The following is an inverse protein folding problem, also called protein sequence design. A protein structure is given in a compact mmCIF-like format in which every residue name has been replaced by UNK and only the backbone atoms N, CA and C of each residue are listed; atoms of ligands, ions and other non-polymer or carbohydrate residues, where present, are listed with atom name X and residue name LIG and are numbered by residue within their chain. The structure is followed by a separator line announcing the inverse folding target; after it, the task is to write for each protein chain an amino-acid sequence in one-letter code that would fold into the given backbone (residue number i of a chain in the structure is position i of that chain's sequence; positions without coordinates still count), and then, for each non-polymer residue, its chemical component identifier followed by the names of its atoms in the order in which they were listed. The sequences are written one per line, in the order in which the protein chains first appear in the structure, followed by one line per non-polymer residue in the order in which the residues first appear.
data_IF_662899819597
#
_entry.id   IF_662899819597
#
_cell.length_a   1.000
_cell.length_b   1.000
_cell.length_c   1.000
_cell.angle_alpha   90.00
_cell.angle_beta   90.00
_cell.angle_gamma   90.00
#
_symmetry.space_group_name_H-M   'P 1'
#
loop_
_entity.id
_entity.type
_entity.pdbx_description
1 polymer ?
#
# COMPACT_ATOMS: atom_id res chain seq x y z
N UNK A 1 -1.57 -11.00 -5.61
CA UNK A 1 -0.81 -9.95 -5.66
C UNK A 1 -0.15 -8.91 -5.33
N UNK A 2 0.79 -8.17 -5.95
CA UNK A 2 1.13 -6.63 -4.88
C UNK A 2 1.15 -5.76 -5.56
N UNK A 3 0.61 -4.83 -6.10
CA UNK A 3 0.90 -3.58 -7.24
C UNK A 3 1.61 -2.42 -6.03
N UNK A 4 2.76 -1.91 -6.00
CA UNK A 4 3.05 -0.53 -5.24
C UNK A 4 3.01 0.41 -6.01
N UNK A 5 1.87 1.10 -5.28
CA UNK A 5 1.45 2.69 -5.65
C UNK A 5 2.00 3.53 -5.21
N UNK A 6 3.02 3.42 -4.36
CA UNK A 6 3.86 4.55 -3.71
C UNK A 6 4.76 4.97 -4.77
N UNK A 7 4.55 5.84 -6.21
CA UNK A 7 5.44 5.79 -7.20
C UNK A 7 6.56 6.82 -6.48
N UNK A 8 6.80 7.66 -5.72
CA UNK A 8 7.51 8.11 -5.33
C UNK A 8 8.70 7.64 -3.98
N UNK A 9 8.46 6.83 -3.03
CA UNK A 9 8.95 6.15 -2.66
C UNK A 9 8.58 4.56 -2.48
N UNK A 10 9.06 3.58 -3.46
CA UNK A 10 8.54 2.14 -3.81
C UNK A 10 9.11 1.66 -2.92
N UNK A 11 8.82 0.85 -2.11
CA UNK A 11 9.39 -0.03 -1.27
C UNK A 11 9.42 -1.92 -1.14
N UNK A 12 8.47 -2.02 -1.83
CA UNK A 12 7.70 -3.67 -1.95
C UNK A 12 8.49 -4.24 -2.44
N UNK A 13 9.46 -4.14 -3.83
CA UNK A 13 10.26 -4.94 -4.49
C UNK A 13 11.41 -5.09 -3.21
N UNK A 14 11.85 -4.11 -2.52
CA UNK A 14 13.17 -4.48 -1.34
C UNK A 14 13.02 -5.63 -0.43
N UNK A 15 11.59 -5.19 0.04
CA UNK A 15 10.61 -6.25 1.26
C UNK A 15 11.32 -7.56 0.36
N UNK A 16 10.37 -8.27 -0.13
CA UNK A 16 10.37 -9.19 -1.67
C UNK A 16 11.74 -9.59 -1.93
N UNK A 17 12.60 -8.97 -1.62
CA UNK A 17 14.12 -9.18 -2.34
C UNK A 17 14.49 -9.50 -3.78
N UNK A 18 13.31 -8.43 -4.63
CA UNK A 18 13.47 -8.86 -6.06
C UNK A 18 14.36 -7.63 -6.68
N UNK A 19 15.12 -7.73 -7.55
CA UNK A 19 15.76 -7.07 -7.87
C UNK A 19 15.99 -7.60 -9.69
N UNK A 20 15.50 -7.79 -10.35
CA UNK A 20 15.16 -8.46 -11.56
C UNK A 20 14.24 -7.36 -12.35
N UNK A 21 14.17 -6.32 -13.24
CA UNK A 21 13.46 -5.73 -14.00
C UNK A 21 12.31 -6.48 -14.56
N UNK A 22 11.19 -5.64 -14.54
CA UNK A 22 9.81 -6.15 -15.08
C UNK A 22 10.03 -6.55 -16.80
N UNK A 23 9.45 -7.69 -17.17
CA UNK A 23 9.89 -7.51 -18.78
C UNK A 23 7.82 -7.95 -19.52
N UNK A 24 8.40 -7.55 -20.71
CA UNK A 24 7.09 -7.16 -21.74
C UNK A 24 7.04 -6.22 -22.89
N UNK A 25 6.32 -6.02 -23.08
CA UNK A 25 6.02 -5.02 -24.47
C UNK A 25 5.30 -3.62 -23.90
N UNK A 26 4.98 -2.97 -24.81
CA UNK A 26 4.13 -1.26 -24.91
C UNK A 26 2.80 -2.12 -24.38
N UNK A 27 2.37 -3.21 -24.72
CA UNK A 27 0.94 -3.64 -24.93
C UNK A 27 0.96 -4.78 -23.91
N UNK A 28 2.09 -5.09 -23.24
CA UNK A 28 1.61 -5.98 -21.47
C UNK A 28 2.67 -6.10 -21.21
N UNK A 29 2.35 -6.39 -19.62
CA UNK A 29 3.50 -5.93 -18.84
C UNK A 29 3.70 -7.56 -17.99
N UNK A 30 4.26 -7.96 -17.31
CA UNK A 30 4.50 -9.39 -16.86
C UNK A 30 5.30 -9.26 -15.02
N UNK A 31 4.49 -9.17 -14.52
CA UNK A 31 4.66 -8.39 -12.89
C UNK A 31 5.57 -9.81 -12.63
N UNK A 32 6.96 -9.49 -11.49
CA UNK A 32 8.30 -10.07 -10.99
C UNK A 32 7.41 -11.03 -9.86
N UNK A 33 7.70 -12.65 -9.85
CA UNK A 33 7.45 -13.57 -8.47
C UNK A 33 8.07 -13.57 -7.98
N UNK A 34 7.88 -13.61 -6.62
CA UNK A 34 8.67 -14.45 -5.38
C UNK A 34 8.59 -15.56 -5.54
N UNK A 35 9.42 -16.27 -4.73
CA UNK A 35 9.73 -18.21 -4.77
C UNK A 35 8.63 -18.29 -3.78
N UNK A 36 7.52 -18.01 -3.57
CA UNK A 36 6.24 -17.84 -2.93
C UNK A 36 5.37 -17.92 -3.25
N UNK A 37 5.26 -17.33 -4.99
CA UNK A 37 4.85 -17.41 -6.08
C UNK A 37 3.88 -16.16 -6.04
N UNK A 38 4.24 -14.77 -5.14
CA UNK A 38 3.26 -14.02 -5.07
C UNK A 38 4.08 -13.10 -6.34
N UNK A 39 3.09 -12.47 -7.06
CA UNK A 39 3.03 -11.67 -8.55
C UNK A 39 3.39 -9.92 -7.93
N UNK A 40 4.50 -9.57 -8.20
CA UNK A 40 4.72 -8.11 -7.81
C UNK A 40 5.18 -7.48 -8.24
N UNK A 41 4.69 -5.82 -8.78
CA UNK A 41 5.04 -4.81 -10.04
C UNK A 41 4.88 -3.54 -8.77
N UNK A 42 5.94 -3.10 -9.05
CA UNK A 42 6.52 -1.50 -9.08
C UNK A 42 7.17 -1.10 -9.72
N UNK A 43 6.96 0.49 -9.32
CA UNK A 43 7.85 1.59 -10.77
C UNK A 43 9.07 1.46 -10.92
N UNK A 44 9.94 0.93 -9.42
CA UNK A 44 11.31 1.19 -9.65
C UNK A 44 11.87 -0.12 -10.72
N UNK A 45 11.11 -1.24 -10.36
CA UNK A 45 11.17 -2.53 -11.31
C UNK A 45 11.40 -1.83 -13.13
N UNK A 46 10.94 -0.84 -13.33
CA UNK A 46 10.57 -0.63 -14.56
C UNK A 46 11.64 0.92 -14.88
N UNK A 47 12.56 1.21 -13.91
CA UNK A 47 13.74 2.50 -13.86
C UNK A 47 14.84 1.87 -14.41
N UNK A 48 15.34 2.84 -15.08
CA UNK A 48 16.63 2.15 -15.62
C UNK A 48 18.14 2.11 -14.48
N UNK A 49 17.66 2.76 -13.58
CA UNK A 49 18.47 2.73 -11.78
C UNK A 49 17.38 3.16 -10.90
N UNK A 50 17.75 2.27 -9.85
CA UNK A 50 16.58 2.51 -8.42
C UNK A 50 16.70 3.62 -7.78
N UNK A 51 17.91 4.53 -7.91
CA UNK A 51 17.73 5.77 -7.10
C UNK A 51 17.60 6.99 -8.64
N UNK A 52 17.03 6.42 -9.32
CA UNK A 52 16.49 7.63 -9.83
C UNK A 52 15.29 8.62 -9.35
N UNK A 53 15.56 9.66 -9.53
CA UNK A 53 14.67 10.60 -9.18
C UNK A 53 13.12 10.54 -9.63
N UNK A 54 11.99 10.16 -9.55
CA UNK A 54 10.80 10.11 -10.12
C UNK A 54 9.94 10.94 -10.05
N UNK A 55 10.49 12.17 -10.76
CA UNK A 55 9.67 13.40 -10.99
C UNK A 55 8.30 13.42 -11.62
N UNK A 56 7.39 12.92 -11.23
CA UNK A 56 5.97 13.15 -11.91
C UNK A 56 5.18 13.78 -11.03
N UNK A 57 4.14 14.80 -11.99
CA UNK A 57 2.79 15.27 -11.78
C UNK A 57 1.95 14.81 -11.93
N UNK A 58 0.54 14.99 -11.14
CA UNK A 58 -0.33 13.76 -11.45
C UNK A 58 -1.00 13.65 -12.49
N UNK A 59 -0.94 14.53 -13.54
CA UNK A 59 -1.69 13.20 -14.70
C UNK A 59 -0.81 12.20 -15.63
N UNK A 60 0.65 12.60 -14.73
CA UNK A 60 1.72 11.31 -15.67
C UNK A 60 1.25 10.17 -14.71
N UNK A 61 1.16 10.48 -13.05
CA UNK A 61 1.06 9.33 -12.02
C UNK A 61 -0.37 8.85 -12.59
N UNK A 62 -1.48 9.18 -13.15
CA UNK A 62 -2.73 8.62 -13.32
C UNK A 62 -2.48 8.14 -14.64
N UNK A 63 -1.81 8.05 -15.36
CA UNK A 63 -1.37 7.38 -16.82
C UNK A 63 -0.63 5.73 -16.54
N UNK A 64 0.48 6.16 -15.57
CA UNK A 64 1.07 5.10 -14.87
C UNK A 64 0.22 4.25 -14.37
N UNK A 65 -0.36 4.97 -13.55
CA UNK A 65 -1.28 3.77 -12.56
C UNK A 65 -2.91 2.96 -13.29
N UNK A 66 -2.88 3.51 -14.37
CA UNK A 66 -4.08 3.13 -15.55
C UNK A 66 -3.05 1.92 -16.49
N UNK A 67 -1.94 2.53 -16.81
CA UNK A 67 -1.04 1.35 -17.81
C UNK A 67 -0.80 0.35 -16.88
N UNK A 68 -0.43 -0.23 -15.53
CA UNK A 68 -0.70 -0.91 -14.27
C UNK A 68 -1.56 -1.69 -14.27
N UNK A 69 -2.64 -1.04 -14.34
CA UNK A 69 -4.45 -1.61 -14.55
C UNK A 69 -4.62 -1.84 -15.37
N UNK A 70 -4.38 -1.35 -16.99
CA UNK A 70 -4.84 -2.02 -18.44
C UNK A 70 -4.00 -2.88 -18.98
N UNK A 71 -2.44 -2.78 -18.62
CA UNK A 71 -1.69 -3.74 -19.35
C UNK A 71 -0.71 -4.74 -18.70
N UNK A 72 -1.09 -4.97 -17.39
CA UNK A 72 -0.59 -6.00 -16.25
C UNK A 72 -1.39 -6.87 -16.64
N UNK A 73 -0.42 -8.23 -16.84
CA UNK A 73 -0.96 -9.74 -16.79
C UNK A 73 -0.47 -10.42 -15.86
N UNK A 74 -1.88 -9.89 -14.55
CA UNK A 74 -1.42 -10.32 -13.81
C UNK A 74 -1.65 -11.74 -13.62
N UNK A 75 -2.89 -12.49 -14.80
CA UNK A 75 -3.11 -14.24 -14.88
C UNK A 75 -4.16 -14.38 -14.05
N UNK A 76 -3.81 -15.12 -13.35
CA UNK A 76 -4.97 -15.96 -12.30
C UNK A 76 -4.07 -15.13 -10.64
N UNK A 77 -5.16 -14.59 -9.61
CA UNK A 77 -5.16 -14.19 -8.35
C UNK A 77 -6.63 -14.05 -7.85
N UNK A 78 -6.06 -14.68 -6.47
CA UNK A 78 -7.13 -14.40 -5.53
C UNK A 78 -7.75 -13.54 -4.98
N UNK A 79 -6.52 -12.86 -4.68
CA UNK A 79 -6.27 -11.22 -4.36
C UNK A 79 -5.33 -10.35 -4.93
N UNK A 80 -5.58 -9.08 -5.15
CA UNK A 80 -4.68 -8.01 -5.33
C UNK A 80 -4.59 -7.29 -4.48
N UNK A 81 -3.56 -6.98 -3.85
CA UNK A 81 -2.69 -5.82 -2.89
C UNK A 81 -2.18 -4.54 -3.71
N UNK A 82 -3.20 -3.36 -3.06
CA UNK A 82 -2.96 -1.90 -3.79
C UNK A 82 -2.00 -1.24 -2.44
N UNK A 83 -0.64 -1.52 -2.43
CA UNK A 83 -0.32 -0.57 -1.53
C UNK A 83 0.05 1.25 -1.97
N UNK A 84 -0.69 1.63 -1.03
CA UNK A 84 -1.11 2.99 -1.41
C UNK A 84 0.12 3.82 -0.42
N UNK A 85 0.60 5.08 -1.41
CA UNK A 85 1.30 5.53 -0.77
C UNK A 85 0.51 6.45 0.78
N UNK A 86 1.58 7.04 1.72
CA UNK A 86 0.64 7.38 2.68
C UNK A 86 0.07 8.97 2.53
N UNK A 87 -1.05 8.93 3.07
CA UNK A 87 -2.23 10.64 3.09
C UNK A 87 -3.36 10.44 2.06
N UNK A 88 -3.59 11.31 1.51
CA UNK A 88 -4.43 12.06 0.92
C UNK A 88 -4.15 12.48 -0.51
N UNK A 89 -2.97 12.16 -1.22
CA UNK A 89 -2.44 12.88 -2.41
C UNK A 89 -3.43 12.40 -3.22
N UNK A 90 -2.77 12.58 -4.69
CA UNK A 90 -3.50 12.72 -6.01
C UNK A 90 -3.57 10.63 -6.47
N UNK A 91 -2.40 10.15 -5.98
CA UNK A 91 -2.65 8.26 -6.05
C UNK A 91 -3.62 7.79 -5.54
N UNK A 92 -3.91 8.00 -3.88
CA UNK A 92 -5.54 7.15 -3.51
C UNK A 92 -6.65 7.94 -3.86
N UNK A 93 -6.43 9.41 -4.35
CA UNK A 93 -8.01 9.83 -4.88
C UNK A 93 -8.26 9.42 -6.60
N UNK A 94 -6.65 8.56 -7.73
CA UNK A 94 -7.15 8.51 -8.63
C UNK A 94 -7.70 7.07 -8.78
N UNK A 95 -6.98 5.99 -7.44
CA UNK A 95 -7.56 4.73 -7.20
C UNK A 95 -9.08 4.69 -6.84
N UNK A 96 -9.22 5.40 -6.11
CA UNK A 96 -10.57 5.37 -5.54
C UNK A 96 -11.78 5.58 -6.51
N UNK A 97 -11.16 6.43 -7.70
CA UNK A 97 -12.35 7.34 -8.96
C UNK A 97 -12.36 5.72 -9.52
N UNK A 98 -11.16 5.42 -9.95
CA UNK A 98 -10.79 4.44 -11.61
C UNK A 98 -10.95 3.08 -10.82
N UNK A 99 -10.50 2.52 -9.91
CA UNK A 99 -10.57 1.20 -9.74
C UNK A 99 -11.80 0.80 -9.19
N UNK A 100 -12.24 -0.69 -9.49
CA UNK A 100 -12.74 -1.55 -7.92
C UNK A 100 -12.26 -2.19 -7.32
N UNK A 101 -12.28 -1.12 -6.32
CA UNK A 101 -11.61 -1.82 -5.24
C UNK A 101 -12.45 -2.28 -4.42
N UNK A 102 -12.09 -3.77 -3.55
CA UNK A 102 -13.80 -4.16 -3.06
C UNK A 102 -13.34 -3.61 -1.58
N UNK A 103 -12.31 -3.24 -1.13
CA UNK A 103 -12.28 -3.00 0.02
C UNK A 103 -10.85 -2.10 0.82
N UNK A 104 -10.59 -1.61 1.74
CA UNK A 104 -10.19 -1.02 1.99
C UNK A 104 -9.42 -1.03 3.65
N UNK A 105 -8.20 -1.19 3.99
CA UNK A 105 -7.72 -1.99 5.33
C UNK A 105 -7.05 -0.52 5.83
N UNK A 106 -7.33 -0.23 7.19
CA UNK A 106 -6.27 0.92 7.20
C UNK A 106 -5.12 0.88 8.01
N UNK A 107 -3.52 1.23 7.63
CA UNK A 107 -2.74 0.92 8.63
C UNK A 107 -1.97 1.37 9.51
N UNK A 108 -2.29 1.60 10.82
CA UNK A 108 -1.93 2.39 11.84
C UNK A 108 -0.29 1.94 12.40
N UNK A 109 0.02 3.14 13.08
CA UNK A 109 0.69 2.86 14.75
C UNK A 109 -0.06 3.44 15.54
N UNK A 110 0.71 3.22 16.67
CA UNK A 110 0.03 3.85 18.07
C UNK A 110 0.50 4.99 18.50
N UNK A 111 1.14 5.69 17.47
CA UNK A 111 1.96 7.07 16.95
C UNK A 111 0.16 8.28 17.03
N UNK A 112 0.56 9.11 18.11
CA UNK A 112 -0.14 10.29 17.61
C UNK A 112 -0.51 10.76 16.34
N UNK A 113 0.94 11.38 15.70
CA UNK A 113 1.24 11.55 14.47
C UNK A 113 0.41 11.13 13.59
N UNK A 114 0.52 9.45 13.94
CA UNK A 114 -0.09 8.97 12.66
C UNK A 114 -1.36 8.58 12.51
N UNK A 115 -2.06 8.78 13.68
CA UNK A 115 -3.64 8.77 14.29
C UNK A 115 -4.06 9.82 13.23
N UNK A 116 -3.52 11.12 12.95
CA UNK A 116 -4.61 12.11 12.33
C UNK A 116 -4.18 11.79 10.54
N UNK A 117 -3.21 11.47 10.28
CA UNK A 117 -3.30 10.73 8.64
C UNK A 117 -4.19 9.56 8.46
N UNK A 118 -3.94 8.55 9.57
CA UNK A 118 -4.96 8.04 9.55
C UNK A 118 -6.42 8.00 9.37
N UNK A 119 -6.64 8.98 10.35
CA UNK A 119 -8.28 9.58 10.11
C UNK A 119 -8.17 10.38 8.95
N UNK A 120 -7.65 10.97 8.21
CA UNK A 120 -7.78 11.63 6.92
C UNK A 120 -7.74 10.88 5.68
N UNK A 121 -7.05 9.39 5.62
CA UNK A 121 -7.10 8.26 5.12
C UNK A 121 -8.27 7.79 4.95
N UNK A 122 -9.09 7.63 6.10
CA UNK A 122 -10.10 6.90 6.08
C UNK A 122 -11.49 7.61 6.22
N UNK A 123 -11.56 8.73 6.36
CA UNK A 123 -12.65 10.19 5.60
C UNK A 123 -12.42 10.27 4.43
N UNK A 124 -11.28 9.95 3.37
CA UNK A 124 -11.34 10.27 2.58
C UNK A 124 -11.81 8.89 1.52
N UNK A 125 -11.71 7.74 2.01
CA UNK A 125 -12.20 6.46 1.41
C UNK A 125 -13.62 6.72 1.77
N UNK A 126 -14.13 6.77 3.10
CA UNK A 126 -15.94 7.45 3.07
C UNK A 126 -16.45 7.96 2.01
N UNK A 127 -15.54 9.34 1.96
CA UNK A 127 -16.31 10.34 1.10
C UNK A 127 -16.46 9.91 -0.25
N UNK A 128 -15.31 8.97 -0.84
CA UNK A 128 -15.69 8.42 -2.15
C UNK A 128 -16.38 7.11 -2.46
N UNK A 129 -17.25 6.74 -1.08
CA UNK A 129 -18.18 5.55 -1.25
C UNK A 129 -17.37 4.22 -1.18
N UNK A 130 -15.58 4.39 -0.24
CA UNK A 130 -14.73 3.21 -0.27
C UNK A 130 -15.49 2.10 0.85
N UNK A 131 -15.42 1.15 0.54
CA UNK A 131 -16.13 0.03 1.67
C UNK A 131 -14.73 -0.39 2.09
N UNK A 132 -14.69 0.44 3.68
CA UNK A 132 -13.76 0.25 4.81
C UNK A 132 -13.64 -1.43 5.73
N UNK A 133 -13.04 -1.76 5.48
CA UNK A 133 -12.78 -3.46 5.86
C UNK A 133 -12.29 -3.14 7.53
N UNK A 134 -11.73 -2.76 7.81
CA UNK A 134 -10.90 -2.53 9.42
C UNK A 134 -9.90 -1.93 9.29
N UNK A 135 -9.22 -1.85 10.57
CA UNK A 135 -7.69 -1.44 10.98
C UNK A 135 -6.82 -2.43 11.53
N UNK A 136 -5.36 -2.20 10.70
CA UNK A 136 -4.51 -2.70 11.31
C UNK A 136 -3.34 -2.07 12.05
N UNK A 137 -3.13 -1.87 13.53
CA UNK A 137 -2.39 -1.31 14.26
C UNK A 137 -1.12 -1.83 14.45
N UNK A 138 0.11 -1.54 13.46
CA UNK A 138 1.03 -2.37 13.59
C UNK A 138 2.02 -1.84 14.40
N UNK A 139 3.01 -2.37 14.98
CA UNK A 139 3.67 -2.14 16.20
C UNK A 139 3.31 -1.53 17.24
N UNK A 140 1.81 -2.52 17.79
CA UNK A 140 1.35 -1.98 18.97
C UNK A 140 2.29 -2.10 20.16
N UNK A 141 2.94 -3.57 20.32
CA UNK A 141 4.20 -3.70 21.41
C UNK A 141 4.83 -4.57 21.01
N UNK A 142 6.06 -4.57 21.42
CA UNK A 142 6.95 -5.62 21.86
C UNK A 142 7.16 -6.94 23.06
N UNK A 143 6.76 -7.90 22.43
CA UNK A 143 6.62 -8.99 23.65
C UNK A 143 8.22 -9.46 23.60
N UNK A 144 8.69 -9.71 25.11
CA UNK A 144 9.91 -10.09 25.10
C UNK A 144 9.57 -11.59 24.58
N UNK A 145 10.58 -12.30 24.28
CA UNK A 145 11.07 -13.67 24.09
C UNK A 145 11.26 -14.30 24.71
N UNK A 146 11.55 -14.00 26.10
CA UNK A 146 11.90 -14.79 27.21
C UNK A 146 10.96 -14.88 28.35
N UNK A 147 10.18 -13.54 28.72
CA UNK A 147 9.53 -13.62 29.79
C UNK A 147 7.82 -13.45 28.95
N UNK A 148 7.95 -13.12 28.06
CA UNK A 148 6.31 -12.83 27.18
C UNK A 148 6.06 -11.27 27.77
N UNK A 149 6.26 -10.58 28.39
CA UNK A 149 6.62 -9.11 28.60
C UNK A 149 6.02 -8.15 27.43
N UNK A 150 4.68 -7.62 27.40
CA UNK A 150 4.62 -6.44 26.84
C UNK A 150 5.01 -5.35 27.05
N UNK A 151 5.69 -4.43 25.94
CA UNK A 151 6.40 -3.24 26.10
C UNK A 151 5.56 -2.63 25.15
N UNK A 152 4.76 -1.64 25.25
CA UNK A 152 4.24 -0.46 24.19
C UNK A 152 5.22 0.59 24.05
N UNK A 153 6.38 0.19 23.32
CA UNK A 153 7.03 1.83 22.79
C UNK A 153 6.44 3.01 22.19
N UNK A 154 5.45 2.69 21.86
CA UNK A 154 4.36 4.55 21.53
C UNK A 154 3.17 4.78 22.63
N UNK A 155 3.66 3.98 23.48
CA UNK A 155 2.36 4.26 24.13
C UNK A 155 1.40 3.05 23.87
N UNK A 156 -0.07 3.21 24.67
CA UNK A 156 -1.35 2.36 24.45
C UNK A 156 -1.38 3.26 23.53
N UNK A 157 -2.72 2.88 22.40
CA UNK A 157 -3.40 3.37 21.56
C UNK A 157 -4.78 3.78 22.77
N UNK A 158 -4.73 5.62 22.14
CA UNK A 158 -5.74 6.29 22.26
C UNK A 158 -6.77 6.33 21.64
N UNK A 159 -7.92 5.63 22.09
CA UNK A 159 -8.98 5.07 21.03
C UNK A 159 -9.59 6.56 20.42
N UNK A 160 -9.66 6.53 18.79
CA UNK A 160 -9.21 7.72 17.58
C UNK A 160 -10.98 7.84 17.86
N UNK A 161 -11.47 8.82 18.12
CA UNK A 161 -13.13 8.86 17.92
C UNK A 161 -12.98 9.37 16.71
N UNK A 162 -14.46 8.78 15.88
CA UNK A 162 -14.85 8.61 14.88
C UNK A 162 -14.07 7.37 14.01
N UNK A 163 -13.62 6.53 14.71
CA UNK A 163 -13.02 5.06 13.62
C UNK A 163 -13.44 3.91 14.63
N UNK A 164 -14.94 3.51 14.13
CA UNK A 164 -15.26 2.16 14.30
C UNK A 164 -15.11 1.02 13.26
N UNK A 165 -13.87 0.82 13.43
CA UNK A 165 -13.45 -0.56 12.80
C UNK A 165 -12.89 -1.30 13.05
N UNK A 166 -13.25 -2.67 13.04
CA UNK A 166 -12.73 -3.71 13.56
C UNK A 166 -11.23 -4.11 13.42
N UNK A 167 -10.72 -3.95 14.39
CA UNK A 167 -8.91 -3.47 14.79
C UNK A 167 -8.18 -4.75 15.16
N UNK A 168 -7.41 -5.27 14.15
CA UNK A 168 -6.32 -6.37 14.72
C UNK A 168 -4.71 -5.72 15.22
N UNK A 169 -4.35 -5.79 16.30
CA UNK A 169 -3.12 -5.57 16.91
C UNK A 169 -1.87 -6.93 16.10
N UNK A 170 -0.95 -5.93 15.67
CA UNK A 170 -0.04 -6.85 15.18
C UNK A 170 1.37 -6.01 16.17
#
# INVERSE_FOLDING_TARGET
GVLDCDLTGPSIPEIFGIEEKVYGSEEEIFPNKTGEGIKVMSINLMLPNKTDPVIWRGPILSNILNDFWTKMNWGDLDFLLLDMPPGTGDVPLTIYQHYPVDGVVVVSTPSKMASIAVLKAYEMALRLNQNVIGEIENMSYYECKECGHKEYLFGEKEHIEGLDLSLIHI
#
